data_IF_154879310114
#
_entry.id   IF_154879310114
#
_cell.length_a   1.000
_cell.length_b   1.000
_cell.length_c   1.000
_cell.angle_alpha   90.00
_cell.angle_beta   90.00
_cell.angle_gamma   90.00
#
_symmetry.space_group_name_H-M   'P 1'
#
loop_
_entity.id
_entity.type
_entity.pdbx_description
1 polymer ?
#
# COMPACT_ATOMS: atom_id res chain seq x y z
N UNK A 1 4.78 26.53 -3.51
CA UNK A 1 4.07 25.74 -2.27
C UNK A 1 5.48 24.74 -2.21
N UNK A 2 5.83 24.34 -0.51
CA UNK A 2 6.78 23.06 -0.19
C UNK A 2 6.47 22.11 -0.89
N UNK A 3 7.32 21.00 -1.34
CA UNK A 3 7.30 19.86 -1.82
C UNK A 3 7.06 18.87 -0.70
N UNK A 4 6.98 19.19 0.86
CA UNK A 4 6.18 18.53 1.78
C UNK A 4 5.17 18.86 2.15
N UNK A 5 4.92 20.15 1.83
CA UNK A 5 3.38 20.57 1.67
C UNK A 5 2.73 19.77 0.86
N UNK A 6 2.89 19.55 -0.75
CA UNK A 6 2.03 18.61 -1.79
C UNK A 6 2.07 17.40 -1.24
N UNK A 7 3.44 16.80 -0.69
CA UNK A 7 3.02 15.52 0.11
C UNK A 7 1.72 15.02 0.93
N UNK A 8 2.07 15.80 1.91
CA UNK A 8 0.71 15.96 3.15
C UNK A 8 -0.56 15.96 2.20
N UNK A 9 -0.76 17.30 1.76
CA UNK A 9 -1.88 17.41 0.87
C UNK A 9 -2.48 16.34 -0.28
N UNK A 10 -1.39 15.40 -0.90
CA UNK A 10 -1.48 14.28 -1.45
C UNK A 10 -2.18 13.00 -0.52
N UNK A 11 -1.33 12.91 0.96
CA UNK A 11 -2.04 11.92 1.48
C UNK A 11 -3.33 11.98 2.29
N UNK A 12 -3.97 13.19 2.03
CA UNK A 12 -5.06 13.71 2.58
C UNK A 12 -6.09 13.35 1.49
N UNK A 13 -5.60 13.78 0.81
CA UNK A 13 -6.26 13.50 -0.77
C UNK A 13 -6.84 11.51 -0.98
N UNK A 14 -5.79 10.83 -0.94
CA UNK A 14 -5.48 9.52 -0.87
C UNK A 14 -6.48 8.99 0.08
N UNK A 15 -6.71 9.13 1.15
CA UNK A 15 -7.47 9.22 2.39
C UNK A 15 -9.05 9.23 1.81
N UNK A 16 -9.47 10.55 1.59
CA UNK A 16 -11.00 11.01 1.16
C UNK A 16 -10.94 9.87 0.00
N UNK A 17 -10.55 9.84 -0.89
CA UNK A 17 -10.25 8.54 -2.26
C UNK A 17 -10.65 7.50 -1.30
N UNK A 18 -10.10 6.75 -0.39
CA UNK A 18 -10.31 5.67 0.54
C UNK A 18 -11.32 5.68 0.86
N UNK A 19 -11.94 6.91 1.78
CA UNK A 19 -12.86 6.54 2.58
C UNK A 19 -14.23 6.34 1.35
N UNK A 20 -13.84 7.34 0.33
CA UNK A 20 -15.74 7.15 -0.67
C UNK A 20 -15.30 6.16 -1.42
N UNK A 21 -14.36 5.36 -1.76
CA UNK A 21 -13.94 3.99 -1.98
C UNK A 21 -14.93 3.04 -1.54
N UNK A 22 -14.58 3.06 -0.18
CA UNK A 22 -15.41 2.05 1.01
C UNK A 22 -16.75 2.35 1.29
N UNK A 23 -17.13 3.72 0.91
CA UNK A 23 -18.42 3.89 1.13
C UNK A 23 -19.40 3.03 -0.40
N UNK A 24 -18.86 3.66 -1.20
CA UNK A 24 -19.31 2.78 -2.62
C UNK A 24 -19.06 1.64 -2.79
N UNK A 25 -18.23 0.63 -1.77
CA UNK A 25 -18.22 -0.50 -1.84
C UNK A 25 -19.30 -1.11 -0.89
N UNK A 26 -20.24 -0.84 -0.30
CA UNK A 26 -21.58 -0.69 0.36
C UNK A 26 -23.12 -1.09 0.04
N UNK A 27 -22.70 -0.70 -1.17
CA UNK A 27 -23.84 -1.43 -2.37
C UNK A 27 -23.35 -1.86 -3.53
N UNK A 28 -24.58 -3.09 -4.44
CA UNK A 28 -23.66 -3.51 -5.77
C UNK A 28 -23.70 -2.97 -6.80
N UNK A 29 -24.27 -2.14 -6.83
CA UNK A 29 -24.82 -0.62 -7.69
C UNK A 29 -23.35 -0.30 -7.30
N UNK A 30 -23.22 0.35 -6.87
CA UNK A 30 -21.93 1.62 -6.84
C UNK A 30 -19.89 0.39 -6.83
N UNK A 31 -20.49 -0.69 -6.49
CA UNK A 31 -19.39 -1.20 -5.97
C UNK A 31 -17.68 -1.41 -6.90
N UNK A 32 -18.23 -1.00 -7.94
CA UNK A 32 -17.11 -1.28 -9.43
C UNK A 32 -16.42 0.19 -9.28
N UNK A 33 -17.44 1.02 -8.88
CA UNK A 33 -16.70 2.87 -9.50
C UNK A 33 -16.08 2.68 -7.43
N UNK A 34 -16.51 1.97 -6.54
CA UNK A 34 -15.90 1.86 -5.30
C UNK A 34 -13.94 1.22 -5.22
N UNK A 35 -14.30 0.70 -5.78
CA UNK A 35 -12.87 -0.33 -5.82
C UNK A 35 -12.13 0.41 -6.97
N UNK A 36 -12.52 1.24 -8.02
CA UNK A 36 -11.88 1.98 -8.86
C UNK A 36 -11.17 3.16 -8.11
N UNK A 37 -12.18 3.99 -7.39
CA UNK A 37 -11.93 5.14 -6.48
C UNK A 37 -10.75 4.46 -5.48
N UNK A 38 -11.22 3.61 -4.86
CA UNK A 38 -9.80 3.26 -3.73
C UNK A 38 -8.57 2.33 -4.57
N UNK A 39 -8.34 2.27 -6.24
CA UNK A 39 -6.95 1.74 -6.25
C UNK A 39 -6.46 3.25 -6.74
N UNK A 40 -7.38 4.07 -7.15
CA UNK A 40 -6.77 5.40 -7.65
C UNK A 40 -5.98 6.24 -6.28
N UNK A 41 -6.74 6.04 -5.17
CA UNK A 41 -6.05 6.49 -3.85
C UNK A 41 -5.14 5.51 -3.69
N UNK A 42 -5.20 4.31 -3.68
CA UNK A 42 -3.50 3.65 -3.55
C UNK A 42 -2.69 4.20 -4.77
N UNK A 43 -2.97 4.33 -5.89
CA UNK A 43 -1.62 4.59 -6.45
C UNK A 43 -1.76 6.26 -6.02
N UNK A 44 -1.98 6.99 -5.87
CA UNK A 44 -1.96 8.28 -5.46
C UNK A 44 -0.74 8.53 -4.29
N UNK A 45 -1.38 7.68 -3.51
CA UNK A 45 -0.02 7.49 -2.03
C UNK A 45 1.10 6.88 -2.65
N UNK A 46 1.48 5.39 -3.41
CA UNK A 46 2.12 4.82 -3.52
C UNK A 46 3.27 6.09 -4.38
N UNK A 47 2.59 6.83 -5.07
CA UNK A 47 3.39 7.54 -6.71
C UNK A 47 4.15 8.41 -5.49
N UNK A 48 3.20 9.11 -4.76
CA UNK A 48 3.84 10.50 -3.53
C UNK A 48 5.04 9.71 -3.01
N UNK A 49 4.39 8.73 -2.24
CA UNK A 49 5.48 8.00 -1.54
C UNK A 49 7.09 7.73 -2.16
N UNK A 50 7.27 7.70 -3.45
CA UNK A 50 8.03 7.51 -3.96
C UNK A 50 8.96 8.69 -4.61
N UNK A 51 8.36 10.36 -4.32
CA UNK A 51 8.71 11.14 -4.80
C UNK A 51 9.21 11.86 -3.27
N UNK A 52 9.20 11.12 -2.34
CA UNK A 52 9.86 11.85 -0.68
C UNK A 52 11.67 11.74 -0.61
N UNK A 53 12.01 12.86 -0.69
CA UNK A 53 13.25 12.37 -0.25
C UNK A 53 14.29 11.52 0.00
N UNK A 54 13.87 11.13 1.00
CA UNK A 54 14.32 9.92 1.82
C UNK A 54 14.74 8.59 1.81
N UNK A 55 14.45 8.27 0.02
CA UNK A 55 14.89 7.47 -0.51
C UNK A 55 16.21 6.75 -0.61
N UNK A 56 16.81 5.73 -0.38
CA UNK A 56 17.87 5.80 -0.32
C UNK A 56 18.81 4.94 -1.60
N UNK A 57 17.47 3.89 -1.86
CA UNK A 57 17.56 2.99 -2.52
C UNK A 57 16.54 2.62 -3.45
N UNK A 58 16.05 3.01 -4.83
CA UNK A 58 15.04 2.95 -5.69
C UNK A 58 14.90 1.33 -6.19
N UNK A 59 16.19 0.57 -6.15
CA UNK A 59 16.38 -0.67 -6.95
C UNK A 59 14.97 -1.49 -6.00
N UNK A 60 15.46 -1.86 -4.68
CA UNK A 60 14.98 -2.84 -3.59
C UNK A 60 13.07 -2.02 -3.82
N UNK A 61 12.98 -0.80 -3.83
CA UNK A 61 11.65 -0.59 -3.68
C UNK A 61 10.83 -1.54 -5.28
N UNK A 62 11.79 -0.88 -6.55
CA UNK A 62 11.07 -1.48 -8.17
C UNK A 62 11.13 -2.80 -7.43
N UNK A 63 12.48 -3.81 -7.05
CA UNK A 63 12.15 -5.08 -6.80
C UNK A 63 10.65 -5.43 -6.28
N UNK A 64 10.90 -5.29 -5.02
CA UNK A 64 8.85 -5.21 -4.13
C UNK A 64 8.49 -5.17 -4.83
N UNK A 65 7.95 -3.98 -5.55
CA UNK A 65 6.48 -3.36 -5.99
C UNK A 65 6.66 -4.74 -7.17
N UNK A 66 7.26 -4.96 -8.07
CA UNK A 66 7.35 -5.14 -9.56
C UNK A 66 6.90 -6.73 -9.14
N UNK A 67 7.68 -7.35 -8.31
CA UNK A 67 7.42 -8.79 -8.08
C UNK A 67 6.00 -9.46 -7.42
N UNK A 68 5.87 -8.18 -6.34
CA UNK A 68 4.79 -8.26 -5.47
C UNK A 68 3.29 -8.03 -6.28
N UNK A 69 3.56 -7.37 -7.04
CA UNK A 69 2.10 -6.96 -7.91
C UNK A 69 1.89 -8.24 -9.32
N UNK A 70 3.45 -8.38 -9.58
CA UNK A 70 3.09 -9.70 -10.33
C UNK A 70 2.99 -11.14 -9.90
N UNK A 71 3.26 -11.45 -8.68
CA UNK A 71 2.55 -12.50 -7.76
C UNK A 71 1.52 -12.63 -7.57
N UNK A 72 0.70 -11.77 -6.85
CA UNK A 72 -0.58 -10.98 -6.70
C UNK A 72 -1.41 -10.92 -7.40
N UNK A 73 -0.81 -10.57 -8.66
CA UNK A 73 -1.85 -10.28 -10.02
C UNK A 73 -2.44 -11.90 -10.59
N UNK A 74 -1.14 -12.74 -10.36
CA UNK A 74 -1.07 -13.87 -11.12
C UNK A 74 -1.77 -14.66 -9.81
N UNK A 75 -1.91 -14.41 -8.53
CA UNK A 75 -2.77 -15.44 -7.47
C UNK A 75 -4.39 -15.16 -7.52
N UNK A 76 -4.41 -13.76 -7.52
CA UNK A 76 -5.66 -13.17 -7.70
C UNK A 76 -6.42 -13.55 -9.04
N UNK A 77 -5.79 -13.99 -9.91
CA UNK A 77 -6.62 -13.87 -11.53
C UNK A 77 -6.63 -15.69 -11.55
N UNK A 78 -6.03 -16.59 -10.90
CA UNK A 78 -5.94 -17.76 -10.95
C UNK A 78 -7.02 -18.91 -9.92
N UNK A 79 -6.96 -18.68 -9.07
CA UNK A 79 -7.96 -18.45 -7.35
C UNK A 79 -9.49 -19.11 -8.07
N UNK A 80 -9.51 -20.49 -7.45
CA UNK A 80 -11.34 -20.37 -7.61
C UNK A 80 -12.03 -19.25 -6.87
N UNK A 81 -12.87 -19.10 -7.42
CA UNK A 81 -13.98 -17.97 -6.76
C UNK A 81 -14.70 -19.12 -5.58
N UNK A 82 -14.58 -20.19 -5.37
CA UNK A 82 -14.92 -20.42 -4.20
C UNK A 82 -13.98 -20.82 -2.71
N UNK A 83 -12.43 -20.78 -3.27
CA UNK A 83 -11.55 -20.42 -2.36
C UNK A 83 -11.05 -18.73 -2.35
N UNK A 84 -12.06 -17.91 -3.14
CA UNK A 84 -12.21 -16.66 -2.22
C UNK A 84 -11.62 -15.89 -0.89
N UNK A 85 -12.62 -16.61 -0.07
CA UNK A 85 -12.16 -16.52 0.94
C UNK A 85 -10.40 -16.54 1.85
N UNK A 86 -9.63 -17.77 1.77
CA UNK A 86 -8.68 -17.99 2.00
C UNK A 86 -8.26 -17.60 1.27
N UNK A 87 -7.81 -16.95 -0.02
CA UNK A 87 -6.74 -15.74 -0.42
C UNK A 87 -7.33 -14.72 0.22
N UNK A 88 -8.15 -13.76 0.62
CA UNK A 88 -8.21 -13.34 1.19
C UNK A 88 -7.53 -12.98 2.73
N UNK A 89 -7.66 -14.23 3.23
CA UNK A 89 -7.07 -14.39 4.43
C UNK A 89 -5.76 -13.94 4.15
N UNK A 90 -4.85 -14.79 3.15
CA UNK A 90 -3.60 -14.88 3.12
C UNK A 90 -2.93 -13.70 2.43
N UNK A 91 -3.80 -12.67 1.28
CA UNK A 91 -3.43 -10.85 1.29
C UNK A 91 -3.26 -10.27 2.69
N UNK A 92 -4.25 -10.51 3.43
CA UNK A 92 -4.20 -10.08 4.99
C UNK A 92 -3.15 -9.81 5.59
N UNK A 93 -3.01 -11.50 5.78
CA UNK A 93 -1.63 -12.20 6.29
C UNK A 93 0.01 -11.57 6.03
N UNK A 94 -0.23 -11.02 4.58
CA UNK A 94 0.83 -10.50 3.91
C UNK A 94 0.99 -8.91 4.69
N UNK A 95 -0.20 -8.31 4.03
CA UNK A 95 -0.27 -7.22 5.04
C UNK A 95 0.31 -6.96 6.51
N UNK A 96 -0.09 -7.93 7.08
CA UNK A 96 0.07 -8.14 8.60
C UNK A 96 1.80 -7.96 8.58
N UNK A 97 2.33 -9.39 8.12
CA UNK A 97 3.58 -9.21 7.72
C UNK A 97 4.55 -7.67 7.43
N UNK A 98 3.62 -7.65 6.35
CA UNK A 98 4.96 -6.10 5.67
C UNK A 98 4.51 -5.01 7.19
N UNK A 99 3.55 -4.99 7.80
CA UNK A 99 3.76 -4.11 8.82
C UNK A 99 4.64 -4.16 10.06
N UNK A 100 4.25 -5.89 10.14
CA UNK A 100 5.35 -5.91 11.46
C UNK A 100 6.72 -6.02 10.47
N UNK A 101 7.34 -6.11 9.87
CA UNK A 101 8.52 -5.69 9.26
C UNK A 101 8.79 -4.67 9.53
N UNK A 102 8.10 -3.63 9.16
CA UNK A 102 8.39 -2.11 8.84
C UNK A 102 8.78 -1.38 10.62
N UNK A 103 7.68 -2.03 11.15
CA UNK A 103 7.60 -1.90 13.30
C UNK A 103 9.00 -2.63 13.89
N UNK A 104 9.69 -3.32 13.12
CA UNK A 104 10.64 -4.22 13.59
C UNK A 104 11.93 -3.26 13.20
N UNK A 105 11.92 -2.96 12.00
CA UNK A 105 12.72 -1.98 11.62
C UNK A 105 12.77 -0.06 12.60
N UNK A 106 11.56 -0.05 12.68
CA UNK A 106 11.05 1.14 13.35
C UNK A 106 11.79 1.40 15.05
N UNK A 107 11.76 -0.39 15.25
CA UNK A 107 11.89 -0.50 16.60
C UNK A 107 13.90 -0.32 17.14
N UNK A 108 14.61 -0.72 16.20
CA UNK A 108 15.81 -1.45 16.37
C UNK A 108 16.75 -0.65 15.49
N UNK A 109 15.82 0.77 15.00
CA UNK A 109 16.37 2.27 14.38
C UNK A 109 17.32 3.04 15.43
N UNK A 110 16.81 3.31 16.07
CA UNK A 110 17.38 4.02 17.44
C UNK A 110 18.49 3.14 18.13
N UNK A 111 18.63 2.04 18.17
CA UNK A 111 19.55 0.96 18.75
C UNK A 111 20.40 1.36 17.88
N UNK A 112 20.41 0.93 17.10
CA UNK A 112 21.54 0.58 15.58
C UNK A 112 22.39 1.98 15.45
N UNK A 113 21.58 2.77 15.32
CA UNK A 113 22.13 5.03 15.60
C UNK A 113 23.12 5.01 16.90
N UNK A 114 22.61 4.35 18.18
CA UNK A 114 24.03 4.41 19.21
C UNK A 114 24.93 3.68 18.75
N UNK A 115 25.11 2.50 17.92
CA UNK A 115 26.12 1.19 18.27
C UNK A 115 27.11 1.99 16.95
N UNK A 116 26.79 2.99 15.77
CA UNK A 116 27.09 3.32 14.67
C UNK A 116 27.84 4.75 15.11
N UNK A 117 27.64 5.75 16.08
CA UNK A 117 28.18 6.58 16.37
C UNK A 117 28.77 6.42 18.16
#
# INVERSE_FOLDING_TARGET
MSAVMLINLSYTVAAVLFILGLKFLGSPETARRGNALSSLGMLLAVVVTLLDHSIIDYRWILLGIVSGALIGTLAARLVAMTAMPEMVALFNGFGGIASLLVGCIALTQPLLDRFIL
#
